data_IF_057808294009
#
_entry.id   IF_057808294009
#
_cell.length_a   1.000
_cell.length_b   1.000
_cell.length_c   1.000
_cell.angle_alpha   90.00
_cell.angle_beta   90.00
_cell.angle_gamma   90.00
#
_symmetry.space_group_name_H-M   'P 1'
#
loop_
_entity.id
_entity.type
_entity.pdbx_description
1 polymer ?
#
# COMPACT_ATOMS: atom_id res chain seq x y z
N UNK A 1 -3.66 4.70 12.26
CA UNK A 1 -2.27 4.48 11.05
C UNK A 1 -2.97 4.98 9.86
N UNK A 2 -2.46 5.88 9.09
CA UNK A 2 -2.60 6.28 7.47
C UNK A 2 -1.37 5.74 6.93
N UNK A 3 -2.04 4.68 5.68
CA UNK A 3 -1.01 4.47 4.58
C UNK A 3 -1.22 4.57 3.39
N UNK A 4 -0.16 4.84 2.41
CA UNK A 4 -0.51 5.46 1.34
C UNK A 4 0.04 4.45 0.81
N UNK A 5 -0.22 4.05 -0.84
CA UNK A 5 -0.09 3.66 -1.98
C UNK A 5 1.03 3.84 -2.60
N UNK A 6 1.69 3.37 -3.96
CA UNK A 6 1.77 3.52 -5.12
C UNK A 6 0.74 4.71 -6.10
N UNK A 7 1.19 5.16 -6.87
CA UNK A 7 0.48 5.71 -7.89
C UNK A 7 -0.69 6.46 -7.51
N UNK A 8 -0.34 7.56 -6.38
CA UNK A 8 -1.94 8.80 -5.76
C UNK A 8 -1.35 9.93 -6.44
N UNK A 9 0.30 9.94 -7.02
CA UNK A 9 0.50 11.11 -7.54
C UNK A 9 0.11 11.08 -8.91
N UNK A 10 0.22 9.75 -9.75
CA UNK A 10 0.55 9.49 -11.37
C UNK A 10 -0.34 8.61 -11.42
N UNK A 11 -0.75 8.27 -12.90
CA UNK A 11 -2.02 7.40 -13.05
C UNK A 11 -0.63 6.20 -13.52
N UNK A 12 -0.67 4.80 -13.45
CA UNK A 12 -0.08 3.89 -14.12
C UNK A 12 -0.13 3.99 -15.43
N UNK A 13 1.25 4.52 -16.40
CA UNK A 13 1.39 5.03 -17.76
C UNK A 13 1.12 6.14 -17.87
N UNK A 14 0.49 7.13 -16.74
CA UNK A 14 -0.03 8.04 -16.73
C UNK A 14 1.35 9.75 -17.44
N UNK A 15 0.66 10.76 -17.51
CA UNK A 15 1.81 11.68 -17.96
C UNK A 15 1.56 12.13 -16.15
N UNK A 16 2.83 12.93 -15.32
CA UNK A 16 2.50 13.38 -14.37
C UNK A 16 1.89 15.11 -14.01
N UNK A 17 1.20 15.12 -15.49
CA UNK A 17 0.35 16.66 -15.38
C UNK A 17 1.51 18.01 -14.73
N UNK A 18 0.58 19.08 -14.49
CA UNK A 18 1.28 19.93 -14.16
C UNK A 18 2.44 20.26 -12.98
N UNK A 19 3.53 20.48 -13.38
CA UNK A 19 4.28 20.56 -11.45
C UNK A 19 3.71 21.31 -10.50
N UNK A 20 3.05 22.57 -10.75
CA UNK A 20 1.82 23.05 -9.53
C UNK A 20 1.18 22.15 -8.90
N UNK A 21 0.32 21.07 -9.76
CA UNK A 21 -0.72 20.25 -9.32
C UNK A 21 0.34 19.59 -8.68
N UNK A 22 0.97 18.91 -8.86
CA UNK A 22 2.21 17.79 -8.20
C UNK A 22 2.42 18.56 -7.11
N UNK A 23 3.08 19.73 -7.09
CA UNK A 23 3.38 20.12 -5.48
C UNK A 23 1.67 20.79 -4.96
N UNK A 24 0.72 20.72 -4.97
CA UNK A 24 -0.03 21.13 -4.23
C UNK A 24 -0.70 19.56 -3.65
N UNK A 25 -0.40 18.52 -4.51
CA UNK A 25 -1.17 17.46 -4.55
C UNK A 25 -0.45 16.88 -2.87
N UNK A 26 0.84 17.00 -3.13
CA UNK A 26 2.16 16.63 -2.30
C UNK A 26 1.86 17.47 -1.04
N UNK A 27 2.30 18.99 -0.88
CA UNK A 27 1.32 19.66 0.25
C UNK A 27 0.26 18.72 1.16
N UNK A 28 -0.95 18.41 -0.12
CA UNK A 28 -2.09 17.70 0.46
C UNK A 28 -2.03 16.63 1.54
N UNK A 29 -0.82 15.77 1.04
CA UNK A 29 -0.72 14.38 0.95
C UNK A 29 -0.17 14.51 2.56
N UNK A 30 1.36 15.83 2.55
CA UNK A 30 1.74 15.68 3.88
C UNK A 30 0.65 16.70 5.06
N UNK A 31 -0.29 17.08 4.64
CA UNK A 31 -1.05 17.58 5.56
C UNK A 31 -1.81 15.94 6.03
N UNK A 32 -2.00 15.33 5.30
CA UNK A 32 -3.02 13.97 5.81
C UNK A 32 -2.55 13.07 6.70
N UNK A 33 -0.77 14.12 6.93
CA UNK A 33 -0.16 13.06 8.23
C UNK A 33 -0.02 11.28 8.25
N UNK A 34 0.22 11.08 6.86
CA UNK A 34 0.91 9.68 6.49
C UNK A 34 1.91 9.31 7.64
N UNK A 35 1.77 7.78 7.92
CA UNK A 35 2.91 7.07 8.52
C UNK A 35 4.05 6.38 7.64
N UNK A 36 3.04 6.14 6.54
CA UNK A 36 3.92 5.16 5.97
C UNK A 36 3.24 5.21 4.53
N UNK A 37 4.52 5.38 3.22
CA UNK A 37 4.20 5.04 2.00
C UNK A 37 4.92 4.58 0.99
N UNK A 38 4.38 3.94 -0.05
CA UNK A 38 4.95 3.30 -1.13
C UNK A 38 5.06 4.51 -2.36
N UNK A 39 6.27 4.96 -2.80
CA UNK A 39 6.38 5.84 -4.01
C UNK A 39 6.84 4.74 -4.89
N UNK A 40 5.92 4.41 -6.18
CA UNK A 40 6.33 3.82 -7.78
C UNK A 40 7.90 4.84 -8.19
N UNK A 41 8.48 4.06 -8.81
CA UNK A 41 9.74 4.80 -9.43
C UNK A 41 9.34 5.74 -10.19
N UNK A 42 8.13 5.60 -11.06
CA UNK A 42 7.82 6.91 -11.81
C UNK A 42 7.33 8.21 -11.00
N UNK A 43 6.90 7.95 -10.00
CA UNK A 43 6.31 8.95 -9.16
C UNK A 43 7.84 9.46 -8.25
N UNK A 44 8.34 8.62 -7.72
CA UNK A 44 9.83 9.14 -7.32
C UNK A 44 10.61 10.02 -8.41
N UNK A 45 10.90 9.43 -9.74
CA UNK A 45 10.90 10.51 -10.67
C UNK A 45 10.31 11.78 -10.71
N UNK A 46 9.10 11.63 -11.23
CA UNK A 46 8.32 12.92 -11.37
C UNK A 46 8.79 14.12 -10.45
N UNK A 47 8.74 13.20 -9.04
CA UNK A 47 8.74 14.26 -8.11
C UNK A 47 10.21 15.19 -8.17
N UNK A 48 11.23 14.05 -8.46
CA UNK A 48 12.75 14.16 -8.31
C UNK A 48 12.66 15.73 -9.97
N UNK A 49 11.84 15.70 -10.45
CA UNK A 49 12.01 15.82 -11.71
C UNK A 49 11.56 17.41 -11.88
N UNK A 50 10.09 17.65 -11.43
CA UNK A 50 9.62 19.01 -10.79
C UNK A 50 10.35 19.52 -9.07
N UNK A 51 11.59 19.14 -8.27
CA UNK A 51 11.86 19.60 -7.69
C UNK A 51 11.02 19.82 -6.27
N UNK A 52 10.35 18.96 -6.37
CA UNK A 52 9.62 18.67 -5.45
C UNK A 52 9.47 17.43 -4.39
N UNK A 53 9.87 17.99 -3.34
CA UNK A 53 10.71 16.56 -2.32
C UNK A 53 9.73 15.97 -1.68
N UNK A 54 9.74 15.01 -1.60
CA UNK A 54 9.29 13.78 -0.91
C UNK A 54 9.70 13.68 0.56
N UNK A 55 8.15 13.50 1.17
CA UNK A 55 7.84 13.61 2.58
C UNK A 55 8.93 12.27 3.02
N UNK A 56 9.32 12.49 4.58
CA UNK A 56 10.13 11.08 5.06
C UNK A 56 9.13 9.38 4.90
N UNK A 57 7.75 9.85 5.07
CA UNK A 57 7.40 8.62 5.12
C UNK A 57 7.03 8.00 3.40
N UNK A 58 7.15 9.28 2.45
CA UNK A 58 7.13 8.55 1.12
C UNK A 58 8.61 7.89 0.40
N UNK A 59 8.78 6.59 0.51
CA UNK A 59 9.89 5.66 0.41
C UNK A 59 9.48 4.53 -0.77
N UNK A 60 10.72 4.91 -2.05
CA UNK A 60 10.83 3.42 -3.02
C UNK A 60 10.81 2.49 -1.74
N UNK A 61 10.82 0.99 -2.66
CA UNK A 61 11.14 -0.34 -2.15
C UNK A 61 12.95 -0.34 -2.24
N UNK A 62 13.12 0.44 -3.07
CA UNK A 62 15.09 0.32 -2.62
C UNK A 62 15.44 1.39 -1.79
N UNK A 63 15.00 2.37 -1.47
CA UNK A 63 15.42 3.23 -0.51
C UNK A 63 15.03 2.87 1.03
N UNK A 64 13.84 2.16 1.10
CA UNK A 64 13.83 1.63 2.60
C UNK A 64 12.78 0.38 2.62
N UNK A 65 13.70 -0.59 2.27
CA UNK A 65 11.93 -1.58 1.79
C UNK A 65 11.39 -2.37 3.07
N UNK A 66 11.79 -2.08 4.11
CA UNK A 66 11.52 -2.45 5.27
C UNK A 66 10.84 -1.40 6.62
N UNK A 67 9.58 -0.76 7.18
CA UNK A 67 9.59 0.26 8.22
C UNK A 67 8.92 -0.86 9.06
N UNK A 68 8.85 -0.48 10.52
CA UNK A 68 8.37 -1.14 11.95
C UNK A 68 7.74 -0.20 12.76
N UNK A 69 6.85 -0.07 12.93
CA UNK A 69 5.55 1.06 13.74
C UNK A 69 5.50 0.25 14.66
N UNK A 70 5.84 0.89 16.17
CA UNK A 70 5.02 0.28 17.64
C UNK A 70 3.84 1.24 17.36
N UNK A 71 2.99 0.41 18.28
CA UNK A 71 1.30 0.26 18.32
C UNK A 71 1.44 -0.09 19.41
N UNK A 72 -0.06 0.73 20.18
CA UNK A 72 -0.97 0.31 21.56
C UNK A 72 -0.51 -0.87 22.24
N UNK A 73 -0.01 -0.80 23.40
CA UNK A 73 -0.04 -2.43 24.22
C UNK A 73 1.54 -3.04 23.84
N UNK A 74 2.56 -2.31 22.92
CA UNK A 74 3.88 -2.81 22.99
C UNK A 74 3.90 -3.74 21.96
N UNK A 75 2.84 -3.84 20.88
CA UNK A 75 3.07 -4.33 19.82
C UNK A 75 3.99 -3.31 18.49
N UNK A 76 3.85 -4.18 17.65
CA UNK A 76 4.85 -3.51 16.40
C UNK A 76 4.02 -4.18 15.06
N UNK A 77 3.53 -3.15 14.34
CA UNK A 77 3.73 -3.48 12.85
C UNK A 77 4.75 -3.40 11.26
N UNK A 78 5.06 -3.84 10.94
CA UNK A 78 6.48 -3.87 9.79
C UNK A 78 5.36 -3.78 8.58
N UNK A 79 5.84 -2.80 7.56
CA UNK A 79 5.71 -2.84 6.87
C UNK A 79 6.79 -2.97 5.66
N UNK A 80 6.27 -4.12 4.46
CA UNK A 80 7.46 -4.58 3.74
C UNK A 80 7.19 -3.61 1.83
N UNK A 81 8.09 -3.01 1.79
CA UNK A 81 7.54 -2.01 0.05
C UNK A 81 7.82 -3.41 -0.63
N UNK A 82 6.94 -3.66 -1.50
CA UNK A 82 7.88 -4.93 -2.60
C UNK A 82 8.05 -4.08 -4.02
N UNK A 83 9.29 -4.70 -4.55
CA UNK A 83 10.12 -4.07 -5.52
C UNK A 83 9.10 -3.62 -6.50
N UNK A 84 8.88 -2.55 -7.61
CA UNK A 84 8.20 -2.72 -8.13
C UNK A 84 8.61 -3.78 -9.59
N UNK A 85 7.58 -4.11 -10.39
CA UNK A 85 8.36 -4.81 -11.93
C UNK A 85 8.69 -4.12 -12.59
N UNK A 86 9.48 -3.86 -13.65
CA UNK A 86 10.10 -3.76 -14.75
C UNK A 86 9.09 -3.04 -16.20
N UNK A 87 9.28 -1.98 -16.52
CA UNK A 87 8.40 -1.88 -17.31
C UNK A 87 7.68 -2.95 -18.46
N UNK A 88 8.35 -4.02 -18.45
CA UNK A 88 7.98 -4.81 -19.32
C UNK A 88 7.48 -5.71 -18.99
N UNK A 89 7.45 -6.33 -17.30
CA UNK A 89 6.82 -6.81 -16.88
C UNK A 89 5.82 -6.90 -16.10
N UNK A 90 4.76 -7.96 -17.06
CA UNK A 90 3.74 -7.89 -16.50
C UNK A 90 3.29 -8.44 -15.21
N UNK A 91 4.07 -9.57 -14.53
CA UNK A 91 4.30 -10.45 -13.33
C UNK A 91 5.41 -10.20 -12.79
N UNK A 92 5.43 -10.71 -11.33
CA UNK A 92 6.78 -10.79 -10.71
C UNK A 92 7.38 -12.52 -11.14
N UNK A 93 8.31 -12.35 -11.49
CA UNK A 93 9.31 -13.93 -11.61
C UNK A 93 9.41 -14.58 -10.06
N UNK A 94 9.69 -15.77 -10.53
CA UNK A 94 9.81 -17.22 -9.42
C UNK A 94 10.96 -16.52 -8.64
N UNK A 95 11.79 -15.64 -9.27
CA UNK A 95 12.75 -15.51 -8.37
C UNK A 95 12.09 -14.36 -7.56
N UNK A 96 11.65 -13.26 -7.56
CA UNK A 96 11.65 -12.24 -6.95
C UNK A 96 10.05 -12.94 -5.81
N UNK A 97 9.53 -13.68 -6.38
CA UNK A 97 8.13 -14.55 -5.47
C UNK A 97 9.59 -14.99 -4.09
N UNK A 98 10.47 -15.89 -4.72
CA UNK A 98 11.01 -16.38 -3.57
C UNK A 98 11.71 -15.62 -2.76
N UNK A 99 12.48 -14.66 -3.47
CA UNK A 99 13.24 -13.69 -2.66
C UNK A 99 12.27 -12.65 -1.04
N UNK A 100 11.22 -12.36 -1.82
CA UNK A 100 10.29 -12.18 -0.98
C UNK A 100 9.40 -13.36 0.09
N UNK A 101 9.34 -14.20 -0.41
CA UNK A 101 8.40 -15.22 0.87
C UNK A 101 10.23 -15.36 1.76
N UNK A 102 11.12 -15.58 1.25
CA UNK A 102 12.28 -15.27 2.24
C UNK A 102 12.54 -14.48 2.90
N UNK A 103 12.37 -13.00 2.30
CA UNK A 103 12.02 -11.54 3.24
C UNK A 103 10.70 -11.45 4.13
N UNK A 104 9.64 -11.97 3.79
CA UNK A 104 8.78 -11.89 4.68
C UNK A 104 9.28 -13.00 5.29
N UNK A 105 9.43 -14.23 5.61
CA UNK A 105 10.17 -15.01 6.83
C UNK A 105 10.28 -14.48 7.81
N UNK A 106 12.01 -14.17 7.47
CA UNK A 106 12.58 -13.16 7.95
C UNK A 106 12.19 -12.18 9.22
N UNK A 107 11.57 -11.23 8.14
CA UNK A 107 10.81 -10.25 9.20
C UNK A 107 9.35 -10.25 9.89
N UNK A 108 8.61 -11.37 9.32
CA UNK A 108 7.44 -12.55 9.88
C UNK A 108 7.96 -12.17 11.69
N UNK A 109 8.82 -12.88 12.38
CA UNK A 109 9.05 -13.13 13.55
C UNK A 109 9.55 -11.60 14.50
N UNK A 110 9.74 -10.48 13.99
CA UNK A 110 9.99 -9.65 14.57
C UNK A 110 8.71 -8.33 14.78
N UNK A 111 7.73 -8.87 14.16
CA UNK A 111 6.37 -8.25 14.21
C UNK A 111 5.07 -8.79 14.46
N UNK A 112 3.91 -8.41 15.19
CA UNK A 112 3.11 -8.99 15.54
C UNK A 112 1.99 -8.67 14.27
N UNK A 113 2.03 -7.65 13.06
CA UNK A 113 1.35 -7.63 12.11
C UNK A 113 2.24 -7.38 10.66
N UNK A 114 2.72 -8.43 9.73
CA UNK A 114 3.38 -7.63 8.59
C UNK A 114 2.52 -7.55 7.42
N UNK A 115 2.37 -6.16 6.99
CA UNK A 115 1.77 -5.62 6.12
C UNK A 115 2.88 -5.26 4.65
N UNK A 116 2.52 -5.97 3.42
CA UNK A 116 3.00 -5.59 2.28
C UNK A 116 2.30 -4.29 1.44
N UNK A 117 3.27 -3.37 1.24
CA UNK A 117 3.02 -2.40 -0.06
C UNK A 117 3.12 -2.70 -1.35
N UNK A 118 2.21 -2.88 -2.49
CA UNK A 118 2.12 -3.45 -3.72
C UNK A 118 1.89 -2.93 -4.65
N UNK A 119 2.64 -2.04 -5.78
CA UNK A 119 2.15 -1.29 -6.84
C UNK A 119 2.27 -2.24 -8.23
N UNK A 120 2.11 -3.48 -8.22
CA UNK A 120 2.00 -4.31 -9.53
C UNK A 120 0.66 -4.76 -10.15
N UNK A 121 -0.47 -3.57 -9.53
CA UNK A 121 -1.67 -3.70 -10.18
C UNK A 121 -2.56 -5.13 -9.81
N UNK A 122 -3.58 -4.93 -10.11
CA UNK A 122 -4.68 -6.05 -9.76
C UNK A 122 -3.99 -7.86 -10.53
N UNK A 123 -3.76 -7.70 -11.42
CA UNK A 123 -3.48 -8.71 -12.42
C UNK A 123 -2.49 -9.59 -11.71
N UNK A 124 -1.32 -8.70 -11.75
CA UNK A 124 0.09 -9.14 -11.11
C UNK A 124 -0.13 -9.94 -9.37
N UNK A 125 -0.98 -8.76 -9.15
CA UNK A 125 -0.86 -9.02 -7.07
C UNK A 125 -1.73 -10.29 -7.45
N UNK A 126 -3.08 -10.14 -7.42
CA UNK A 126 -3.82 -11.90 -7.80
C UNK A 126 -3.21 -12.95 -8.21
N UNK A 127 -2.28 -12.88 -8.79
CA UNK A 127 -1.16 -14.13 -9.82
C UNK A 127 -0.58 -14.35 -8.46
N UNK A 128 0.36 -13.29 -7.84
CA UNK A 128 1.39 -13.85 -6.67
C UNK A 128 0.40 -13.69 -5.38
N UNK A 129 -0.42 -13.53 -5.38
CA UNK A 129 -1.37 -14.42 -4.15
C UNK A 129 -1.83 -15.59 -4.34
N UNK A 130 -1.79 -15.79 -5.40
CA UNK A 130 -1.87 -17.36 -6.29
C UNK A 130 -1.71 -18.37 -6.44
N UNK A 131 0.00 -17.86 -6.44
CA UNK A 131 0.69 -18.29 -6.64
C UNK A 131 1.41 -18.81 -5.24
N UNK A 132 1.73 -20.34 -5.30
CA UNK A 132 1.63 -20.87 -4.12
C UNK A 132 3.56 -20.85 -2.73
N UNK A 133 2.98 -19.43 -3.32
CA UNK A 133 4.56 -18.46 -2.26
C UNK A 133 4.33 -19.48 -1.06
N UNK A 134 5.68 -19.78 -0.89
CA UNK A 134 6.60 -20.46 0.54
C UNK A 134 5.77 -19.19 1.48
N UNK A 135 5.68 -18.03 1.79
CA UNK A 135 5.43 -16.76 2.70
C UNK A 135 5.38 -15.74 1.95
N UNK A 136 3.93 -15.64 2.84
CA UNK A 136 3.48 -13.93 1.91
C UNK A 136 2.83 -12.93 3.25
N UNK A 137 2.35 -11.52 2.80
CA UNK A 137 2.07 -10.76 4.15
C UNK A 137 0.93 -10.98 4.74
N UNK A 138 1.15 -10.46 5.98
CA UNK A 138 -0.61 -10.94 7.03
C UNK A 138 -1.83 -9.94 6.08
N UNK A 139 -1.13 -8.86 5.57
CA UNK A 139 -2.12 -8.01 4.85
C UNK A 139 -1.35 -7.67 3.54
N UNK A 140 -2.07 -7.82 2.49
CA UNK A 140 -1.40 -6.67 1.52
C UNK A 140 -2.27 -5.47 0.97
N UNK A 141 -1.50 -4.64 0.89
CA UNK A 141 -2.26 -3.25 0.30
C UNK A 141 -1.81 -3.29 -1.22
N UNK A 142 -2.34 -3.25 -2.05
CA UNK A 142 -2.73 -3.40 -4.10
C UNK A 142 -2.50 -1.94 -3.89
N UNK A 143 -2.18 -1.61 -5.36
CA UNK A 143 -2.39 -0.44 -5.82
C UNK A 143 -1.49 -0.44 -6.93
N UNK A 144 -1.84 0.60 -7.77
CA UNK A 144 -1.58 0.33 -9.85
C UNK A 144 -2.85 0.22 -10.30
N UNK A 145 -2.47 -0.13 -11.64
CA UNK A 145 -3.49 -0.51 -12.44
C UNK A 145 -4.60 -1.52 -12.27
N UNK A 146 -5.90 -1.50 -12.37
CA UNK A 146 -7.31 -2.47 -12.23
C UNK A 146 -7.99 -2.16 -10.91
N UNK A 147 -8.82 -3.27 -10.77
CA UNK A 147 -10.20 -2.87 -9.66
C UNK A 147 -9.53 -2.52 -8.54
N UNK A 148 -10.37 -1.70 -7.63
CA UNK A 148 -10.60 -1.66 -6.18
C UNK A 148 -11.36 -3.40 -5.81
N UNK A 149 -10.53 -3.41 -4.63
CA UNK A 149 -10.69 -4.80 -3.62
C UNK A 149 -11.05 -4.38 -2.01
N UNK A 150 -12.41 -4.51 -2.02
CA UNK A 150 -12.67 -4.31 -0.30
C UNK A 150 -12.47 -5.46 0.30
N UNK A 151 -11.17 -5.82 0.86
CA UNK A 151 -11.15 -6.99 1.37
C UNK A 151 -11.37 -8.60 0.51
N UNK A 152 -10.68 -9.64 0.18
CA UNK A 152 -10.21 -10.10 -0.21
C UNK A 152 -9.40 -11.50 0.50
N UNK A 153 -9.86 -12.95 0.98
CA UNK A 153 -8.93 -13.82 1.41
C UNK A 153 -8.43 -14.43 0.48
N UNK A 154 -6.82 -14.24 0.70
CA UNK A 154 -6.13 -15.60 -0.62
C UNK A 154 -4.69 -15.93 -0.27
N UNK A 155 -4.31 -16.79 -0.86
CA UNK A 155 -2.98 -17.90 -0.34
C UNK A 155 -3.28 -18.86 0.70
N UNK A 156 -4.51 -19.46 0.29
CA UNK A 156 -5.14 -20.30 1.44
C UNK A 156 -5.39 -19.78 2.82
N UNK A 157 -5.87 -18.79 2.86
CA UNK A 157 -6.52 -17.99 4.53
C UNK A 157 -5.23 -17.47 4.69
N UNK A 158 -4.01 -17.39 4.40
CA UNK A 158 -3.15 -16.27 4.79
C UNK A 158 -2.75 -14.78 4.89
N UNK A 159 -3.46 -14.53 3.37
CA UNK A 159 -3.04 -12.99 3.55
C UNK A 159 -4.68 -12.07 3.23
N UNK A 160 -5.26 -11.24 3.81
CA UNK A 160 -6.07 -10.83 3.28
C UNK A 160 -5.36 -9.33 2.24
N UNK A 161 -5.80 -9.63 1.43
CA UNK A 161 -5.30 -8.61 -0.20
C UNK A 161 -6.85 -7.37 -0.01
N UNK A 162 -6.24 -6.20 -0.28
CA UNK A 162 -6.89 -4.95 -0.30
C UNK A 162 -6.61 -3.88 -0.52
N UNK A 163 -7.48 -3.45 -1.76
CA UNK A 163 -6.92 -2.39 -2.68
C UNK A 163 -7.59 -1.32 -3.10
N UNK A 164 -7.65 0.18 -2.56
CA UNK A 164 -8.54 1.31 -2.77
C UNK A 164 -9.39 1.54 -4.06
N UNK A 165 -10.00 1.79 -4.43
CA UNK A 165 -10.60 2.07 -5.67
C UNK A 165 -9.94 3.57 -6.54
N UNK A 166 -9.18 3.55 -7.82
CA UNK A 166 -8.56 4.49 -8.06
C UNK A 166 -9.07 5.88 -8.07
N UNK A 167 -8.37 6.70 -8.15
CA UNK A 167 -8.47 8.59 -7.97
C UNK A 167 -8.77 9.00 -7.41
N UNK A 168 -8.85 8.46 -5.68
CA UNK A 168 -8.91 8.63 -4.53
C UNK A 168 -10.80 8.43 -4.12
N UNK A 169 -11.45 7.73 -5.27
CA UNK A 169 -12.61 7.54 -5.32
C UNK A 169 -13.02 7.24 -3.77
N UNK A 170 -12.02 6.43 -3.35
CA UNK A 170 -12.71 5.79 -1.99
C UNK A 170 -11.33 5.87 -0.92
N UNK A 171 -11.47 5.73 0.33
CA UNK A 171 -10.68 5.50 1.81
C UNK A 171 -11.15 4.43 1.87
N UNK A 172 -10.01 3.17 1.77
CA UNK A 172 -10.21 1.75 2.03
C UNK A 172 -9.87 1.61 3.86
N UNK A 173 -10.74 1.71 4.83
CA UNK A 173 -10.40 0.65 6.51
C UNK A 173 -10.13 -0.49 6.44
N UNK A 174 -9.09 -0.88 7.55
CA UNK A 174 -9.04 -2.19 7.66
C UNK A 174 -8.59 -2.37 9.16
N UNK A 175 -9.97 -2.36 10.09
CA UNK A 175 -10.14 -2.94 10.94
C UNK A 175 -9.29 -4.20 11.56
N UNK A 176 -8.14 -4.67 12.49
CA UNK A 176 -7.60 -5.67 12.85
C UNK A 176 -8.03 -5.82 14.16
N UNK A 177 -8.95 -6.98 14.70
CA UNK A 177 -9.35 -7.49 15.96
C UNK A 177 -8.92 -8.16 16.28
N UNK A 178 -8.04 -8.96 15.75
CA UNK A 178 -7.06 -9.67 16.25
C UNK A 178 -5.54 -10.46 15.78
N UNK A 179 -4.55 -10.59 16.00
CA UNK A 179 -3.11 -10.35 15.38
C UNK A 179 -3.07 -11.99 15.24
N UNK A 180 -2.21 -11.86 13.55
CA UNK A 180 -2.05 -12.92 13.40
C UNK A 180 -1.37 -13.90 14.42
N UNK A 181 -1.67 -15.31 14.57
CA UNK A 181 -0.93 -16.34 15.57
C UNK A 181 -0.10 -17.05 14.74
N UNK A 182 1.44 -16.94 15.00
CA UNK A 182 2.42 -17.46 13.92
C UNK A 182 2.57 -18.85 14.41
N UNK A 183 1.72 -19.41 15.29
CA UNK A 183 2.31 -21.20 15.88
C UNK A 183 0.90 -22.15 15.41
N UNK A 184 0.04 -21.38 14.67
CA UNK A 184 -0.92 -22.13 14.48
C UNK A 184 -1.77 -21.98 13.34
N UNK A 185 -2.84 -22.33 12.71
CA UNK A 185 -4.05 -22.02 11.40
C UNK A 185 -4.35 -21.48 11.35
N UNK A 186 -3.94 -20.36 11.21
CA UNK A 186 -4.28 -18.76 11.50
C UNK A 186 -4.66 -18.40 10.13
N UNK A 187 -5.75 -18.35 10.23
CA UNK A 187 -6.80 -17.78 8.67
C UNK A 187 -7.20 -16.43 9.12
N UNK A 188 -7.70 -15.69 8.44
CA UNK A 188 -8.34 -14.67 8.39
C UNK A 188 -9.39 -14.75 7.99
N UNK A 189 -10.42 -14.42 8.97
CA UNK A 189 -12.28 -14.35 9.37
C UNK A 189 -13.23 -13.80 9.13
N UNK A 190 -13.59 -12.92 8.30
CA UNK A 190 -14.26 -11.50 8.44
C UNK A 190 -15.43 -11.38 9.54
N UNK A 191 -15.47 -10.21 10.42
CA UNK A 191 -16.10 -10.06 11.65
C UNK A 191 -15.13 -11.08 12.57
N UNK A 192 -14.66 -11.77 12.40
CA UNK A 192 -14.09 -12.62 13.75
C UNK A 192 -12.56 -11.66 14.13
N UNK A 193 -11.91 -11.29 13.42
CA UNK A 193 -10.50 -11.22 13.35
C UNK A 193 -10.20 -10.07 12.48
N UNK A 194 -10.89 -9.64 11.54
CA UNK A 194 -10.86 -8.40 10.95
C UNK A 194 -12.27 -7.75 9.91
N UNK A 195 -12.64 -6.36 9.84
CA UNK A 195 -13.40 -6.22 9.04
C UNK A 195 -12.69 -5.29 7.96
N UNK A 196 -13.23 -4.65 6.73
CA UNK A 196 -12.40 -4.04 5.52
C UNK A 196 -14.18 -3.15 5.04
N UNK A 197 -13.47 -1.64 4.90
CA UNK A 197 -14.68 -0.76 5.03
C UNK A 197 -13.97 0.15 3.78
N UNK A 198 -15.16 0.20 2.52
CA UNK A 198 -14.84 1.02 1.51
C UNK A 198 -15.42 2.40 1.66
N UNK A 199 -14.88 3.56 2.05
CA UNK A 199 -15.66 5.36 1.99
C UNK A 199 -15.60 5.56 1.08
N UNK A 200 -16.93 5.93 -0.05
CA UNK A 200 -16.87 6.45 -1.12
C UNK A 200 -16.52 7.97 -0.62
N UNK A 201 -15.75 8.44 -1.38
CA UNK A 201 -15.59 10.24 -1.74
C UNK A 201 -16.88 10.52 -2.35
N UNK A 202 -17.33 11.33 -1.95
CA UNK A 202 -18.85 11.84 -2.94
C UNK A 202 -19.45 13.05 -1.91
N UNK A 203 -20.49 13.34 -2.30
CA UNK A 203 -20.73 14.72 -1.82
C UNK A 203 -20.86 15.15 -0.55
N UNK A 204 -21.38 13.58 0.49
CA UNK A 204 -22.01 13.70 1.73
C UNK A 204 -20.57 13.95 2.46
N UNK A 205 -19.45 14.03 2.19
CA UNK A 205 -18.36 13.92 2.46
C UNK A 205 -17.54 15.56 2.33
N UNK A 206 -17.78 16.22 3.26
CA UNK A 206 -17.13 18.05 2.60
C UNK A 206 -16.00 17.93 2.70
N UNK A 207 -15.50 18.54 1.68
CA UNK A 207 -14.09 18.96 1.34
C UNK A 207 -13.56 20.18 2.51
N UNK A 208 -12.21 19.69 2.87
CA UNK A 208 -11.39 20.45 3.52
C UNK A 208 -10.88 21.04 3.27
N UNK A 209 -11.53 22.68 4.00
CA UNK A 209 -10.85 23.87 3.23
C UNK A 209 -9.44 24.15 3.16
N UNK A 210 -8.66 23.82 3.99
CA UNK A 210 -7.04 23.74 4.11
C UNK A 210 -6.83 23.43 2.77
N UNK A 211 -7.07 22.02 2.40
CA UNK A 211 -6.29 21.35 1.57
C UNK A 211 -7.35 21.92 -0.31
N UNK A 212 -7.98 22.70 -0.52
CA UNK A 212 -8.97 23.21 -1.38
C UNK A 212 -7.50 24.43 -1.82
N UNK A 213 -7.74 25.15 -0.98
CA UNK A 213 -6.31 26.39 -0.88
C UNK A 213 -5.47 26.15 -1.13
N UNK A 214 -4.99 24.64 -1.25
CA UNK A 214 -3.19 24.39 -1.62
C UNK A 214 -3.56 24.08 -3.57
N UNK A 215 -4.79 24.35 -4.07
CA UNK A 215 -4.80 23.90 -5.26
C UNK A 215 -4.97 25.22 -6.07
N UNK A 216 -5.33 26.51 -5.29
CA UNK A 216 -5.63 28.03 -5.98
C UNK A 216 -7.19 27.88 -6.28
N UNK A 217 -7.73 28.95 -6.47
CA UNK A 217 -8.99 28.83 -7.36
C UNK A 217 -8.74 28.93 -8.75
#
# INVERSE_FOLDING_TARGET
MLVSGAYEFLRPGGNPGLAETMAAMNKAFGFMGYDVGLLSPAEAEALRADSIPAWPWQKTAREEPYTVIPVDGGRKVGFLRFPSLGLDEDQPSDDLIRRLSARIQKERDGVDLLIGLCDWGWVAENAYLQARAESVPDILLGSGSGAGVNGRILADGRALWVRPYDKGRSLVEVAVYQWPQRENSFAWKEVTNYKTSSIGMNDTIKDNPEVDAMFGD
#
